data_IF_892757608507
#
_entry.id   IF_892757608507
#
_cell.length_a   1.000
_cell.length_b   1.000
_cell.length_c   1.000
_cell.angle_alpha   90.00
_cell.angle_beta   90.00
_cell.angle_gamma   90.00
#
_symmetry.space_group_name_H-M   'P 1'
#
loop_
_entity.id
_entity.type
_entity.pdbx_description
1 polymer ?
#
# COMPACT_ATOMS: atom_id res chain seq x y z
N UNK A 1 -0.04 -15.27 14.29
CA UNK A 1 -1.42 -14.63 13.57
C UNK A 1 -1.17 -14.34 12.67
N UNK A 2 -1.14 -14.08 11.57
CA UNK A 2 -1.12 -13.25 10.33
C UNK A 2 -2.03 -11.88 10.70
N UNK A 3 -2.05 -10.94 10.59
CA UNK A 3 -3.36 -9.68 10.73
C UNK A 3 -3.11 -8.94 9.43
N UNK A 4 -4.24 -8.77 8.64
CA UNK A 4 -4.72 -8.56 7.62
C UNK A 4 -4.89 -7.19 7.42
N UNK A 5 -4.89 -6.34 6.09
CA UNK A 5 -5.26 -4.72 6.63
C UNK A 5 -5.53 -4.43 5.10
N UNK A 6 -7.00 -4.30 4.92
CA UNK A 6 -7.46 -3.66 3.84
C UNK A 6 -6.83 -2.18 3.73
N UNK A 7 -6.30 -1.81 2.37
CA UNK A 7 -6.34 -0.29 2.19
C UNK A 7 -6.97 -0.38 0.79
N UNK A 8 -8.01 1.03 1.02
CA UNK A 8 -8.61 1.54 -0.17
C UNK A 8 -7.73 2.98 -0.27
N UNK A 9 -7.30 3.64 -1.24
CA UNK A 9 -6.80 4.71 -1.55
C UNK A 9 -7.98 5.23 -3.26
N UNK A 10 -8.19 6.37 -3.05
CA UNK A 10 -8.73 7.31 -3.99
C UNK A 10 -7.44 8.02 -4.91
N UNK A 11 -7.29 7.76 -5.92
CA UNK A 11 -6.21 8.28 -6.64
C UNK A 11 -6.62 9.45 -7.26
N UNK A 12 -5.46 10.33 -7.68
CA UNK A 12 -6.08 11.26 -8.54
C UNK A 12 -6.50 11.67 -9.98
N UNK A 13 -7.58 12.15 -10.14
CA UNK A 13 -7.93 11.83 -11.56
C UNK A 13 -6.92 11.91 -12.52
N UNK A 14 -7.57 10.67 -13.73
CA UNK A 14 -5.75 10.32 -14.28
C UNK A 14 -4.82 10.24 -14.27
N UNK A 15 -4.35 9.80 -12.85
CA UNK A 15 -3.06 9.18 -12.27
C UNK A 15 -2.67 8.33 -11.91
N UNK A 16 -3.96 7.06 -12.44
CA UNK A 16 -4.35 5.50 -12.18
C UNK A 16 -2.90 4.66 -12.77
N UNK A 17 -2.76 4.60 -14.05
CA UNK A 17 -1.77 4.17 -14.35
C UNK A 17 -0.18 4.44 -14.21
N UNK A 18 0.13 5.87 -13.93
CA UNK A 18 1.39 6.47 -13.39
C UNK A 18 1.38 5.44 -11.68
N UNK A 19 0.27 5.66 -11.12
CA UNK A 19 0.15 5.31 -9.69
C UNK A 19 0.33 3.39 -9.41
N UNK A 20 -0.30 2.81 -10.25
CA UNK A 20 0.43 1.49 -10.49
C UNK A 20 1.49 1.45 -10.99
N UNK A 21 2.19 1.94 -11.81
CA UNK A 21 4.10 1.95 -12.51
C UNK A 21 4.59 2.10 -10.89
N UNK A 22 4.21 3.39 -10.12
CA UNK A 22 5.17 2.94 -8.82
C UNK A 22 5.07 2.49 -8.51
N UNK A 23 3.85 1.58 -7.90
CA UNK A 23 3.31 0.81 -7.01
C UNK A 23 4.19 -0.32 -6.77
N UNK A 24 3.77 -0.71 -8.17
CA UNK A 24 4.64 -1.97 -8.48
C UNK A 24 6.40 -1.89 -8.78
N UNK A 25 6.59 -0.73 -8.83
CA UNK A 25 7.87 -0.48 -9.02
C UNK A 25 8.79 -0.62 -7.67
N UNK A 26 7.86 -0.26 -6.97
CA UNK A 26 8.41 0.66 -5.96
C UNK A 26 8.10 -0.12 -4.29
N UNK A 27 6.53 0.22 -4.10
CA UNK A 27 5.70 0.23 -2.99
C UNK A 27 6.11 -1.11 -2.45
N UNK A 28 4.73 -2.35 -3.26
CA UNK A 28 4.84 -3.66 -3.74
C UNK A 28 6.46 -4.70 -3.47
N UNK A 29 7.47 -4.35 -3.53
CA UNK A 29 9.03 -4.65 -3.24
C UNK A 29 9.09 -4.32 -2.26
N UNK A 30 9.28 -3.12 -1.79
CA UNK A 30 9.62 -2.59 -0.39
C UNK A 30 8.92 -3.42 0.96
N UNK A 31 7.54 -3.31 0.50
CA UNK A 31 6.97 -3.93 1.56
C UNK A 31 6.86 -5.38 1.81
N UNK A 32 7.31 -5.99 0.57
CA UNK A 32 7.42 -7.49 0.49
C UNK A 32 8.94 -8.04 1.09
N UNK A 33 9.97 -7.23 0.60
CA UNK A 33 11.31 -7.31 1.81
C UNK A 33 11.57 -6.73 3.35
N UNK A 34 10.58 -6.66 3.47
CA UNK A 34 10.11 -6.25 4.96
C UNK A 34 9.11 -6.57 5.56
N UNK A 35 9.05 -8.07 5.06
CA UNK A 35 8.68 -9.45 5.37
C UNK A 35 6.81 -9.49 5.32
N UNK A 36 6.29 -8.53 4.62
CA UNK A 36 4.61 -8.06 4.01
C UNK A 36 4.56 -9.08 3.17
N UNK A 37 2.95 -9.49 3.18
CA UNK A 37 2.48 -10.44 2.03
C UNK A 37 1.58 -9.29 1.71
N UNK A 38 1.42 -9.41 0.45
CA UNK A 38 0.66 -8.39 -0.23
C UNK A 38 -0.46 -8.97 -1.16
N UNK A 39 -1.49 -9.01 -1.32
CA UNK A 39 -2.39 -8.94 -2.26
C UNK A 39 -2.86 -7.82 -2.88
N UNK A 40 -3.13 -7.95 -4.34
CA UNK A 40 -3.37 -7.30 -5.24
C UNK A 40 -2.75 -6.65 -6.32
N UNK A 41 -2.82 -5.66 -7.00
CA UNK A 41 -3.41 -4.62 -6.68
C UNK A 41 -4.96 -5.03 -7.59
N UNK A 42 -6.20 -4.25 -6.77
CA UNK A 42 -7.78 -3.75 -7.81
C UNK A 42 -7.94 -2.71 -8.16
N UNK A 43 -8.24 -2.36 -9.18
CA UNK A 43 -8.90 -0.97 -9.53
C UNK A 43 -10.50 -1.02 -9.70
N UNK A 44 -10.51 -0.12 -9.06
CA UNK A 44 -12.72 0.24 -8.92
C UNK A 44 -12.77 1.18 -9.71
N UNK A 45 -14.12 1.25 -9.87
CA UNK A 45 -14.75 2.80 -10.16
C UNK A 45 -14.22 3.83 -9.46
N UNK A 46 -14.76 4.98 -10.01
CA UNK A 46 -13.91 6.31 -9.18
C UNK A 46 -12.61 6.26 -8.44
N UNK A 47 -11.33 5.87 -9.63
CA UNK A 47 -10.42 6.60 -9.31
C UNK A 47 -10.18 5.68 -7.76
N UNK A 48 -10.36 4.37 -7.41
CA UNK A 48 -10.20 3.27 -6.25
C UNK A 48 -8.91 2.74 -6.70
N UNK A 49 -8.20 2.22 -5.87
CA UNK A 49 -7.02 1.48 -6.01
C UNK A 49 -6.94 1.09 -4.45
N UNK A 50 -6.92 -0.52 -4.84
CA UNK A 50 -7.29 -1.73 -3.32
C UNK A 50 -6.38 -2.84 -3.58
N UNK A 51 -5.50 -2.56 -2.35
CA UNK A 51 -5.32 -3.60 -1.76
C UNK A 51 -4.90 -4.51 -0.66
N UNK A 52 -4.71 -5.31 -0.46
CA UNK A 52 -4.06 -5.81 0.93
C UNK A 52 -2.56 -6.51 1.83
N UNK A 53 -2.21 -5.94 2.98
CA UNK A 53 -1.42 -6.58 3.57
C UNK A 53 -1.31 -7.04 4.79
N UNK A 54 -0.93 -8.10 4.98
CA UNK A 54 -0.22 -9.34 6.06
C UNK A 54 0.67 -9.14 6.30
N UNK A 55 1.19 -9.29 8.01
CA UNK A 55 1.97 -9.16 8.31
C UNK A 55 1.75 -9.52 9.88
N UNK A 56 2.45 -10.25 11.03
CA UNK A 56 2.35 -11.29 12.56
C UNK A 56 2.25 -10.02 13.35
N UNK A 57 3.26 -8.75 13.00
CA UNK A 57 3.27 -8.11 13.93
C UNK A 57 3.06 -6.52 12.87
N UNK A 58 1.56 -6.54 12.38
CA UNK A 58 1.00 -5.57 11.69
C UNK A 58 1.71 -4.28 11.66
N UNK A 59 1.50 -3.67 13.12
CA UNK A 59 1.38 -2.54 13.58
C UNK A 59 3.12 -2.02 13.79
N UNK A 60 3.82 -2.70 14.26
CA UNK A 60 5.59 -2.24 14.28
C UNK A 60 5.68 -2.49 13.25
N UNK A 61 5.34 -3.23 11.97
CA UNK A 61 5.67 -3.51 10.92
C UNK A 61 5.30 -2.29 9.97
N UNK A 62 4.00 -1.64 10.14
CA UNK A 62 3.75 -0.76 9.35
C UNK A 62 4.76 0.43 9.87
N UNK A 63 4.79 0.71 10.74
CA UNK A 63 5.07 1.77 11.53
C UNK A 63 7.04 1.39 11.06
N UNK A 64 7.26 0.88 11.22
CA UNK A 64 8.66 0.40 10.54
C UNK A 64 8.96 0.81 9.02
N UNK A 65 7.92 0.54 8.26
CA UNK A 65 7.81 0.97 6.50
C UNK A 65 7.84 2.14 6.44
N UNK A 66 7.18 3.10 7.40
CA UNK A 66 7.30 4.77 7.11
C UNK A 66 8.38 5.35 7.58
N UNK A 67 8.88 4.61 8.34
CA UNK A 67 9.97 5.25 9.02
C UNK A 67 11.38 4.60 8.45
N UNK A 68 11.56 3.83 7.13
CA UNK A 68 12.26 3.27 6.73
C UNK A 68 13.20 4.46 5.53
N UNK A 69 14.19 4.24 5.66
CA UNK A 69 14.92 5.05 5.08
C UNK A 69 14.83 4.97 3.60
N UNK A 70 14.46 3.73 2.80
CA UNK A 70 13.79 3.31 1.54
C UNK A 70 12.74 3.82 1.50
N UNK A 71 11.82 3.95 2.17
CA UNK A 71 10.35 4.34 1.76
C UNK A 71 11.04 6.05 1.96
N UNK A 72 11.72 6.49 2.57
CA UNK A 72 11.48 7.95 2.66
C UNK A 72 12.26 8.23 1.28
N UNK A 73 13.27 7.23 0.74
CA UNK A 73 13.73 8.08 -1.22
C UNK A 73 13.09 7.60 -1.81
N UNK A 74 11.77 7.08 -1.75
CA UNK A 74 11.26 7.08 -3.13
C UNK A 74 11.11 8.44 -3.40
N UNK A 75 11.23 8.18 -4.71
CA UNK A 75 11.54 9.51 -6.01
C UNK A 75 10.99 9.53 -6.64
N UNK A 76 9.73 9.73 -7.69
CA UNK A 76 8.86 10.08 -7.15
C UNK A 76 7.75 9.32 -5.97
N UNK A 77 8.07 10.28 -4.97
CA UNK A 77 6.83 9.26 -4.07
C UNK A 77 5.44 9.09 -4.75
N UNK A 78 5.18 7.59 -4.41
CA UNK A 78 3.45 7.54 -4.61
C UNK A 78 2.42 8.54 -3.97
N UNK A 79 2.77 8.57 -2.54
CA UNK A 79 1.15 9.14 -2.06
C UNK A 79 1.09 10.43 -2.75
N UNK A 80 2.29 11.29 -3.40
CA UNK A 80 1.31 12.28 -3.73
C UNK A 80 0.61 12.38 -5.04
N UNK A 81 -0.03 10.86 -5.41
CA UNK A 81 -1.13 10.70 -6.22
C UNK A 81 -2.39 10.59 -5.29
N UNK A 82 -1.98 10.02 -4.06
CA UNK A 82 -3.37 9.49 -3.12
C UNK A 82 -4.16 10.80 -2.26
N UNK A 83 -5.29 10.64 -2.69
CA UNK A 83 -6.52 11.99 -2.40
C UNK A 83 -6.85 11.56 -0.88
N UNK A 84 -7.18 10.35 -1.18
CA UNK A 84 -8.04 9.49 0.12
C UNK A 84 -7.42 7.93 0.64
N UNK A 85 -7.18 8.04 1.70
CA UNK A 85 -6.77 6.72 2.33
C UNK A 85 -7.99 6.37 3.55
N UNK A 86 -8.39 5.16 2.97
CA UNK A 86 -8.98 4.30 4.16
C UNK A 86 -8.72 2.99 4.36
N UNK A 87 -8.43 2.71 5.37
CA UNK A 87 -8.05 1.34 6.12
C UNK A 87 -8.68 0.51 6.72
N UNK A 88 -8.64 -0.63 6.80
CA UNK A 88 -9.62 -1.68 7.71
C UNK A 88 -8.70 -2.47 8.16
N UNK A 89 -8.76 -2.75 9.35
CA UNK A 89 -8.12 -4.24 9.97
C UNK A 89 -9.03 -5.51 9.87
N UNK A 90 -8.39 -6.60 9.58
CA UNK A 90 -9.45 -7.74 8.71
C UNK A 90 -9.13 -8.38 9.75
N UNK A 91 -9.57 -9.64 10.15
CA UNK A 91 -9.34 -10.85 10.84
C UNK A 91 -10.24 -12.27 9.85
N UNK A 92 -9.39 -13.04 9.33
CA UNK A 92 -9.67 -14.45 8.67
C UNK A 92 -10.23 -14.80 9.53
N UNK A 93 -11.50 -15.89 9.26
CA UNK A 93 -12.25 -16.29 9.97
C UNK A 93 -12.44 -18.18 8.97
#
# INVERSE_FOLDING_TARGET
MRRWQLRIYRIAPGAMDAFLDEWRASVRPLRESLGFEVLGPWVGEDDRFVWLIAHDDLEAADASYYASPERAALDPDPARLIEEVQTFLLEQR
#
